data_IF_453378829043
#
_entry.id   IF_453378829043
#
_cell.length_a   1.000
_cell.length_b   1.000
_cell.length_c   1.000
_cell.angle_alpha   90.00
_cell.angle_beta   90.00
_cell.angle_gamma   90.00
#
_symmetry.space_group_name_H-M   'P 1'
#
loop_
_entity.id
_entity.type
_entity.pdbx_description
1 polymer ?
#
# COMPACT_ATOMS: atom_id res chain seq x y z
N UNK A 1 -3.65 -8.58 -38.42
CA UNK A 1 -4.47 -9.69 -37.51
C UNK A 1 -3.79 -9.94 -36.46
N UNK A 2 -3.62 -9.41 -35.49
CA UNK A 2 -3.27 -9.30 -34.30
C UNK A 2 -4.52 -9.45 -33.27
N UNK A 3 -5.21 -10.55 -32.77
CA UNK A 3 -6.46 -10.87 -32.13
C UNK A 3 -5.73 -10.15 -30.35
N UNK A 4 -6.18 -9.06 -30.45
CA UNK A 4 -6.43 -8.88 -28.65
C UNK A 4 -7.09 -9.84 -27.60
N UNK A 5 -6.36 -10.75 -27.42
CA UNK A 5 -7.13 -11.65 -26.29
C UNK A 5 -7.48 -10.52 -24.69
N UNK A 6 -8.29 -10.51 -24.37
CA UNK A 6 -8.72 -10.32 -23.51
C UNK A 6 -8.19 -11.16 -22.26
N UNK A 7 -7.53 -10.30 -21.36
CA UNK A 7 -6.94 -11.34 -20.22
C UNK A 7 -7.40 -11.06 -18.86
N UNK A 8 -8.49 -10.35 -18.75
CA UNK A 8 -9.29 -10.13 -17.80
C UNK A 8 -10.30 -11.34 -17.56
N UNK A 9 -9.98 -12.12 -17.03
CA UNK A 9 -10.72 -13.36 -16.38
C UNK A 9 -11.54 -12.36 -14.67
N UNK A 10 -12.74 -11.62 -14.71
CA UNK A 10 -13.32 -11.48 -13.84
C UNK A 10 -14.42 -12.07 -13.27
N UNK A 11 -14.12 -13.10 -12.90
CA UNK A 11 -15.40 -14.31 -11.93
C UNK A 11 -15.71 -13.53 -10.79
N UNK A 12 -16.70 -12.76 -10.20
CA UNK A 12 -17.93 -12.91 -9.43
C UNK A 12 -18.09 -14.18 -8.45
N UNK A 13 -17.96 -14.33 -7.31
CA UNK A 13 -18.39 -15.59 -6.81
C UNK A 13 -18.80 -15.30 -5.53
N UNK A 14 -20.24 -15.42 -4.80
CA UNK A 14 -20.90 -15.30 -4.27
C UNK A 14 -21.68 -16.19 -3.64
N UNK A 15 -21.37 -16.82 -2.43
CA UNK A 15 -22.27 -17.96 -1.79
C UNK A 15 -22.74 -17.36 -0.34
N UNK A 16 -24.27 -17.80 -0.71
CA UNK A 16 -25.08 -17.13 -0.27
C UNK A 16 -24.87 -17.40 1.74
N UNK A 17 -23.93 -18.20 2.20
CA UNK A 17 -23.54 -17.74 3.89
C UNK A 17 -22.32 -17.31 3.57
N UNK A 18 -21.76 -16.62 2.85
CA UNK A 18 -20.38 -15.70 2.82
C UNK A 18 -20.36 -14.61 2.70
N UNK A 19 -19.87 -13.61 2.87
CA UNK A 19 -19.62 -12.01 3.29
C UNK A 19 -19.61 -11.90 1.21
N UNK A 20 -20.01 -10.87 1.15
CA UNK A 20 -19.52 -10.89 -0.27
C UNK A 20 -18.13 -10.58 -1.06
N UNK A 21 -17.84 -11.64 -1.39
CA UNK A 21 -16.51 -11.60 -1.77
C UNK A 21 -15.92 -12.26 -2.79
N UNK A 22 -15.82 -10.82 -3.93
CA UNK A 22 -15.20 -10.90 -5.22
C UNK A 22 -13.10 -11.46 -5.00
N UNK A 23 -13.54 -12.75 -5.51
CA UNK A 23 -12.25 -13.33 -5.92
C UNK A 23 -11.69 -12.86 -7.14
N UNK A 24 -11.22 -11.92 -7.85
CA UNK A 24 -10.18 -11.65 -9.21
C UNK A 24 -8.90 -12.71 -9.51
N UNK A 25 -8.12 -12.93 -10.70
CA UNK A 25 -7.25 -13.36 -11.03
C UNK A 25 -6.78 -12.70 -12.32
N UNK A 26 -5.39 -12.81 -12.20
CA UNK A 26 -4.11 -12.15 -13.33
C UNK A 26 -3.53 -13.40 -13.70
N UNK A 27 -3.22 -14.02 -14.84
CA UNK A 27 -2.02 -15.03 -15.04
C UNK A 27 -2.32 -15.96 -14.50
N UNK A 28 -1.48 -17.20 -14.45
CA UNK A 28 -1.81 -18.82 -14.61
C UNK A 28 -2.19 -19.14 -12.93
N UNK A 29 -3.37 -18.58 -12.21
CA UNK A 29 -3.41 -18.98 -10.77
C UNK A 29 -4.30 -20.27 -11.03
N UNK A 30 -3.85 -20.98 -10.12
CA UNK A 30 -4.90 -22.37 -10.42
C UNK A 30 -6.19 -22.07 -9.80
N UNK A 31 -7.38 -23.07 -10.12
CA UNK A 31 -8.78 -22.57 -9.25
C UNK A 31 -8.73 -23.16 -8.39
N UNK A 32 -7.66 -24.08 -7.53
CA UNK A 32 -7.44 -24.14 -6.22
C UNK A 32 -7.34 -23.33 -5.03
N UNK A 33 -6.77 -22.44 -5.84
CA UNK A 33 -6.16 -21.07 -5.36
C UNK A 33 -7.03 -20.09 -4.58
N UNK A 34 -7.85 -20.30 -5.95
CA UNK A 34 -9.15 -18.82 -5.97
C UNK A 34 -10.17 -19.83 -4.85
N UNK A 35 -9.97 -21.15 -4.61
CA UNK A 35 -11.62 -22.07 -3.86
C UNK A 35 -10.75 -21.51 -2.65
N UNK A 36 -9.05 -21.76 -2.37
CA UNK A 36 -8.33 -21.57 -0.94
C UNK A 36 -8.99 -20.13 -0.61
N UNK A 37 -8.68 -19.31 -1.77
CA UNK A 37 -9.24 -17.80 -1.06
C UNK A 37 -10.42 -17.48 -0.77
N UNK A 38 -11.11 -17.87 -1.59
CA UNK A 38 -12.66 -17.87 -0.78
C UNK A 38 -12.82 -18.09 0.63
N UNK A 39 -12.55 -19.64 0.77
CA UNK A 39 -12.91 -20.25 1.89
C UNK A 39 -12.03 -19.43 3.12
N UNK A 40 -10.84 -19.87 2.99
CA UNK A 40 -9.91 -19.30 4.20
C UNK A 40 -9.85 -17.90 4.21
N UNK A 41 -10.08 -16.77 3.24
CA UNK A 41 -10.38 -15.54 3.66
C UNK A 41 -11.70 -14.90 4.31
N UNK A 42 -12.88 -15.63 3.40
CA UNK A 42 -14.47 -15.64 4.56
C UNK A 42 -14.81 -16.70 6.06
N UNK A 43 -13.19 -16.89 5.70
CA UNK A 43 -12.89 -17.47 7.36
C UNK A 43 -12.96 -16.67 8.56
N UNK A 44 -11.53 -15.72 8.13
CA UNK A 44 -10.95 -14.49 8.52
C UNK A 44 -11.68 -14.11 8.86
N UNK A 45 -12.97 -13.38 7.91
CA UNK A 45 -13.96 -12.16 8.21
C UNK A 45 -14.94 -12.50 8.97
N UNK A 46 -15.47 -13.94 8.87
CA UNK A 46 -16.27 -14.26 10.48
C UNK A 46 -15.80 -13.98 11.44
N UNK A 47 -14.72 -14.73 11.92
CA UNK A 47 -13.59 -14.56 13.02
C UNK A 47 -13.78 -13.54 13.63
N UNK A 48 -13.84 -12.33 12.71
CA UNK A 48 -13.64 -10.78 13.26
C UNK A 48 -14.99 -9.99 13.18
N UNK A 49 -16.35 -11.22 12.48
CA UNK A 49 -17.29 -10.16 12.51
C UNK A 49 -17.51 -9.18 11.33
N UNK A 50 -17.40 -9.89 10.51
CA UNK A 50 -17.05 -8.64 9.00
C UNK A 50 -18.02 -9.13 8.26
N UNK A 51 -18.78 -8.41 7.91
CA UNK A 51 -20.26 -9.11 7.20
C UNK A 51 -20.64 -7.75 6.12
N UNK A 52 -19.30 -7.64 5.54
CA UNK A 52 -18.76 -6.41 4.82
C UNK A 52 -18.06 -7.01 3.50
N UNK A 53 -18.50 -6.56 2.08
CA UNK A 53 -17.82 -6.98 0.69
C UNK A 53 -16.53 -6.71 0.87
N UNK A 54 -15.88 -7.93 0.96
CA UNK A 54 -14.32 -7.77 0.42
C UNK A 54 -13.57 -8.38 -0.42
N UNK A 55 -12.02 -7.84 -1.36
CA UNK A 55 -12.07 -8.14 -2.75
C UNK A 55 -10.99 -8.38 -2.72
N UNK A 56 -10.28 -9.41 -3.28
CA UNK A 56 -9.01 -10.25 -3.45
C UNK A 56 -9.09 -10.62 -4.80
N UNK A 57 -7.48 -9.78 -5.16
CA UNK A 57 -6.48 -9.93 -6.16
C UNK A 57 -5.62 -11.18 -6.39
N UNK A 58 -5.73 -12.30 -6.78
CA UNK A 58 -4.33 -13.29 -7.23
C UNK A 58 -3.95 -13.00 -8.08
N UNK A 59 -2.59 -12.83 -8.69
CA UNK A 59 -1.66 -12.23 -9.75
C UNK A 59 -0.70 -13.08 -9.68
N UNK A 60 -0.71 -13.90 -10.73
CA UNK A 60 0.88 -15.11 -10.97
C UNK A 60 1.37 -14.59 -12.26
N UNK A 61 2.56 -14.29 -11.85
CA UNK A 61 3.27 -13.50 -13.05
C UNK A 61 3.69 -14.27 -13.94
N UNK A 62 4.14 -14.02 -15.36
CA UNK A 62 4.30 -15.21 -16.81
C UNK A 62 5.89 -16.32 -16.19
N UNK A 63 6.50 -15.79 -15.16
CA UNK A 63 8.03 -16.26 -14.91
C UNK A 63 7.64 -17.29 -13.46
N UNK A 64 7.87 -18.78 -14.02
CA UNK A 64 7.64 -19.59 -13.31
C UNK A 64 7.93 -19.34 -11.64
N UNK A 65 9.08 -18.73 -11.38
CA UNK A 65 9.51 -18.67 -10.46
C UNK A 65 9.39 -17.36 -9.63
N UNK A 66 8.60 -16.58 -10.44
CA UNK A 66 8.63 -15.18 -10.03
C UNK A 66 7.17 -15.57 -9.22
N UNK A 67 7.06 -14.41 -7.65
CA UNK A 67 5.92 -15.07 -6.19
C UNK A 67 4.84 -14.52 -7.18
N UNK A 68 3.80 -15.47 -6.90
CA UNK A 68 2.75 -14.65 -6.58
C UNK A 68 2.00 -13.54 -5.62
N UNK A 69 1.95 -12.63 -5.96
CA UNK A 69 1.16 -11.78 -5.37
C UNK A 69 -0.20 -11.38 -5.12
N UNK A 70 -0.58 -11.66 -3.71
CA UNK A 70 -2.09 -11.33 -3.30
C UNK A 70 -2.73 -10.08 -2.67
N UNK A 71 -3.24 -9.50 -3.07
CA UNK A 71 -4.09 -8.68 -2.37
C UNK A 71 -5.66 -9.13 -2.05
N UNK A 72 -5.74 -8.46 -0.69
CA UNK A 72 -6.95 -8.44 -0.03
C UNK A 72 -7.16 -7.19 0.59
N UNK A 73 -8.63 -6.43 -0.06
CA UNK A 73 -9.16 -5.13 0.79
C UNK A 73 -10.19 -5.44 1.56
N UNK A 74 -10.47 -5.12 2.60
CA UNK A 74 -11.65 -5.25 3.59
C UNK A 74 -12.12 -4.20 4.29
N UNK A 75 -13.61 -3.86 4.64
CA UNK A 75 -13.37 -2.62 5.64
C UNK A 75 -13.61 -3.47 6.82
N UNK A 76 -12.76 -2.60 7.89
CA UNK A 76 -13.19 -2.84 9.10
C UNK A 76 -14.05 -1.67 9.88
N UNK A 77 -15.39 -2.05 10.17
CA UNK A 77 -15.96 -0.75 10.60
C UNK A 77 -16.16 -0.13 9.33
N UNK A 78 -15.87 1.77 9.44
CA UNK A 78 -15.70 2.66 8.05
C UNK A 78 -14.64 2.62 8.06
N UNK A 79 -13.29 1.92 8.66
CA UNK A 79 -12.06 1.82 7.95
C UNK A 79 -11.87 1.16 7.25
N UNK A 80 -11.16 1.58 5.78
CA UNK A 80 -11.01 0.52 4.76
C UNK A 80 -9.43 -0.24 5.61
N UNK A 81 -8.95 -1.11 4.90
CA UNK A 81 -7.66 -2.17 5.49
C UNK A 81 -7.65 -2.75 4.15
N UNK A 82 -6.40 -3.04 3.87
CA UNK A 82 -5.42 -3.57 2.95
C UNK A 82 -4.53 -4.45 3.36
N UNK A 83 -4.24 -5.51 2.42
CA UNK A 83 -3.04 -6.11 2.56
C UNK A 83 -2.51 -6.36 1.57
N UNK A 84 -1.32 -6.84 1.38
CA UNK A 84 -0.80 -7.10 0.60
C UNK A 84 0.62 -7.93 0.21
N UNK A 85 0.80 -9.07 -0.10
CA UNK A 85 1.88 -10.46 0.20
C UNK A 85 2.27 -10.92 -0.73
N UNK A 86 3.71 -11.59 -0.97
CA UNK A 86 4.25 -12.15 -2.02
C UNK A 86 4.07 -13.72 -1.46
N UNK A 87 3.47 -14.93 -2.39
CA UNK A 87 4.93 -16.07 -1.73
C UNK A 87 4.67 -17.17 -3.15
N UNK A 88 5.32 -18.24 -2.78
CA UNK A 88 5.25 -19.26 -4.13
C UNK A 88 3.91 -19.50 -4.48
N UNK A 89 4.06 -19.89 -5.85
CA UNK A 89 2.88 -20.48 -6.15
C UNK A 89 2.30 -21.78 -5.16
N UNK A 90 0.75 -21.68 -5.22
CA UNK A 90 0.15 -22.20 -4.16
C UNK A 90 0.20 -21.94 -2.71
N UNK A 91 0.76 -21.06 -2.47
CA UNK A 91 0.92 -21.02 -1.11
C UNK A 91 0.89 -19.55 -0.85
N UNK A 92 0.75 -18.51 -1.80
CA UNK A 92 0.55 -17.42 -1.49
C UNK A 92 -0.50 -16.86 -1.03
N UNK A 93 -1.70 -17.70 -1.16
CA UNK A 93 -3.20 -17.39 -0.84
C UNK A 93 -2.73 -17.30 1.21
N UNK A 94 -2.38 -18.62 1.67
CA UNK A 94 -2.26 -18.95 2.81
C UNK A 94 -1.34 -17.65 3.78
N UNK A 95 -0.31 -17.22 2.42
CA UNK A 95 0.11 -15.75 3.72
C UNK A 95 -1.07 -14.82 3.43
N UNK A 96 -1.49 -14.43 2.87
CA UNK A 96 -2.31 -13.47 2.48
C UNK A 96 -3.32 -13.84 3.55
N UNK A 97 -3.30 -14.90 4.07
CA UNK A 97 -5.19 -15.43 5.31
C UNK A 97 -4.32 -15.28 6.37
N UNK A 98 -2.92 -15.13 6.52
CA UNK A 98 -2.12 -15.31 8.37
C UNK A 98 -1.72 -13.39 8.30
N UNK A 99 -1.86 -12.99 7.30
CA UNK A 99 -1.46 -11.50 7.16
C UNK A 99 -2.87 -10.60 7.49
N UNK A 100 -3.74 -11.08 6.88
CA UNK A 100 -5.31 -10.54 7.24
C UNK A 100 -5.90 -10.50 8.60
N UNK A 101 -5.30 -11.44 9.15
CA UNK A 101 -5.78 -12.04 10.42
C UNK A 101 -5.29 -11.41 11.51
N UNK A 102 -3.95 -11.31 11.32
CA UNK A 102 -2.98 -10.38 11.91
C UNK A 102 -3.65 -8.99 12.17
N UNK A 103 -3.17 -8.57 10.54
CA UNK A 103 -3.71 -6.67 10.95
C UNK A 103 -5.27 -6.91 11.39
N UNK A 104 -5.96 -7.90 10.89
CA UNK A 104 -7.32 -7.10 11.66
C UNK A 104 -7.43 -7.14 13.43
N UNK A 105 -6.91 -8.44 13.76
CA UNK A 105 -6.54 -8.35 15.20
C UNK A 105 -6.06 -7.30 15.83
N UNK A 106 -4.97 -6.66 14.89
CA UNK A 106 -3.61 -5.34 15.30
C UNK A 106 -4.58 -4.16 15.15
N UNK A 107 -5.60 -4.02 14.35
CA UNK A 107 -6.60 -2.91 13.85
C UNK A 107 -7.46 -2.73 15.02
N UNK A 108 -8.36 -3.86 15.11
CA UNK A 108 -8.86 -3.96 16.49
C UNK A 108 -8.18 -3.88 17.89
N UNK A 109 -7.12 -3.99 17.96
CA UNK A 109 -6.26 -3.86 19.23
C UNK A 109 -5.41 -2.35 19.30
N UNK A 110 -5.62 -1.40 18.32
CA UNK A 110 -4.94 0.05 18.36
C UNK A 110 -3.81 -0.43 18.43
N UNK A 111 -2.95 -1.64 17.64
CA UNK A 111 -1.34 -1.36 18.06
C UNK A 111 -0.54 -1.45 16.49
N UNK A 112 0.44 -1.06 16.61
CA UNK A 112 1.17 -0.75 15.98
C UNK A 112 1.70 -1.98 15.16
N UNK A 113 1.87 -1.91 13.60
CA UNK A 113 2.65 -3.03 12.72
C UNK A 113 3.43 -3.30 13.55
N UNK A 114 4.54 -4.43 13.47
CA UNK A 114 5.17 -4.82 13.17
C UNK A 114 6.81 -3.81 12.13
N UNK A 115 7.68 -3.48 12.44
CA UNK A 115 8.56 -2.95 11.78
C UNK A 115 10.11 -3.06 11.53
N UNK A 116 10.88 -3.24 10.92
CA UNK A 116 10.20 -3.63 9.54
C UNK A 116 9.49 -5.52 9.69
N UNK A 117 8.80 -4.84 8.50
CA UNK A 117 8.31 -6.42 8.34
C UNK A 117 8.64 -7.60 7.68
N UNK A 118 9.28 -8.90 8.12
CA UNK A 118 9.61 -9.98 7.53
C UNK A 118 9.09 -10.48 6.47
N UNK A 119 7.79 -10.13 6.42
CA UNK A 119 6.60 -10.62 5.79
C UNK A 119 6.91 -10.25 4.19
N UNK A 120 7.21 -8.79 4.40
CA UNK A 120 7.01 -7.84 3.40
C UNK A 120 8.49 -6.88 3.13
N UNK A 121 9.45 -7.57 2.97
CA UNK A 121 10.71 -6.89 2.59
C UNK A 121 10.19 -5.50 1.60
N UNK A 122 10.94 -4.18 1.63
CA UNK A 122 10.86 -3.02 1.10
C UNK A 122 10.84 -3.55 -0.50
N UNK A 123 10.39 -3.30 -1.38
CA UNK A 123 10.91 -3.71 -3.34
C UNK A 123 12.26 -2.07 -3.23
N UNK A 124 12.94 -2.27 -2.79
CA UNK A 124 14.31 -1.83 -2.87
C UNK A 124 15.48 -2.71 -3.73
N UNK A 125 15.91 -2.38 -4.69
CA UNK A 125 16.64 -2.86 -5.74
C UNK A 125 16.99 -1.79 -6.89
N UNK A 126 18.43 -2.16 -7.14
CA UNK A 126 18.91 -0.90 -8.34
C UNK A 126 18.97 -1.59 -9.27
N UNK A 127 18.47 -0.87 -10.20
CA UNK A 127 17.58 -1.53 -11.31
C UNK A 127 18.04 0.08 -12.73
N UNK A 128 18.09 -0.65 -13.99
CA UNK A 128 17.94 0.09 -14.98
C UNK A 128 16.58 1.07 -15.03
N UNK A 129 16.39 2.20 -15.61
CA UNK A 129 14.76 3.11 -15.56
C UNK A 129 13.57 2.44 -16.09
N UNK A 130 12.55 2.07 -15.37
CA UNK A 130 11.52 1.44 -14.97
C UNK A 130 10.49 2.46 -15.88
N UNK A 131 9.78 2.01 -16.55
CA UNK A 131 8.66 2.91 -16.87
C UNK A 131 7.30 3.11 -15.53
N UNK A 132 6.94 4.07 -16.15
CA UNK A 132 5.86 4.65 -14.94
C UNK A 132 4.34 4.35 -15.82
N UNK A 133 3.86 2.89 -15.39
CA UNK A 133 3.13 1.89 -16.33
C UNK A 133 1.61 2.00 -15.39
N UNK A 134 1.24 3.04 -14.83
CA UNK A 134 0.37 3.45 -13.49
C UNK A 134 0.30 4.55 -12.82
N UNK A 135 -0.58 5.15 -13.02
CA UNK A 135 -0.92 6.23 -12.64
C UNK A 135 -2.21 6.38 -11.78
N UNK A 136 -2.38 7.06 -10.61
CA UNK A 136 -3.64 7.35 -9.61
C UNK A 136 -3.38 8.79 -9.23
N UNK A 137 -4.35 9.03 -9.71
CA UNK A 137 -5.26 10.50 -8.78
C UNK A 137 -5.66 10.45 -7.57
N UNK A 138 -5.82 11.27 -6.59
CA UNK A 138 -5.85 10.85 -5.25
C UNK A 138 -6.56 11.94 -4.53
N UNK A 139 -7.45 12.38 -4.32
CA UNK A 139 -8.02 12.85 -3.47
C UNK A 139 -7.01 12.92 -2.06
N UNK A 140 -6.78 13.77 -1.98
CA UNK A 140 -5.84 13.51 -0.22
C UNK A 140 -6.34 13.78 0.58
N UNK A 141 -5.98 12.88 1.84
CA UNK A 141 -6.65 13.29 2.90
C UNK A 141 -5.90 14.71 3.32
N UNK A 142 -6.75 15.23 3.83
CA UNK A 142 -6.14 16.66 5.10
C UNK A 142 -6.22 16.75 6.31
N UNK A 143 -5.10 16.16 6.84
CA UNK A 143 -5.12 16.00 7.94
C UNK A 143 -3.57 15.89 8.87
N UNK A 144 -3.34 14.99 10.16
CA UNK A 144 -2.06 15.20 10.50
C UNK A 144 -1.38 14.14 10.63
N UNK A 145 -0.34 13.87 10.60
CA UNK A 145 0.40 13.35 10.27
C UNK A 145 0.38 11.80 11.43
N UNK A 146 -0.48 12.15 12.58
CA UNK A 146 -1.01 10.93 12.90
C UNK A 146 -1.99 9.98 12.62
N UNK A 147 -3.03 10.94 12.04
CA UNK A 147 -4.04 10.46 11.28
C UNK A 147 -3.92 9.55 9.38
N UNK A 148 -2.76 10.24 8.92
CA UNK A 148 -1.90 10.19 7.58
C UNK A 148 -1.15 8.66 7.97
N UNK A 149 -0.86 8.26 9.23
CA UNK A 149 0.16 7.14 9.75
C UNK A 149 -1.05 6.09 9.88
N UNK A 150 -2.31 6.46 10.34
CA UNK A 150 -3.23 5.70 10.66
C UNK A 150 -3.87 4.77 9.64
N UNK A 151 -3.88 5.57 8.59
CA UNK A 151 -4.73 4.82 7.02
C UNK A 151 -3.04 4.47 6.31
N UNK A 152 -1.94 5.02 6.61
CA UNK A 152 -0.62 3.99 5.69
C UNK A 152 -0.88 3.22 6.42
N UNK A 153 -1.06 2.39 7.54
CA UNK A 153 -0.89 1.54 8.62
C UNK A 153 -2.47 0.61 8.00
N UNK A 154 -3.22 0.83 7.87
CA UNK A 154 -4.52 0.25 7.95
C UNK A 154 -4.35 -0.29 6.30
N UNK A 155 -3.70 0.44 5.43
CA UNK A 155 -3.86 0.49 4.06
C UNK A 155 -2.38 -0.94 3.78
N UNK A 156 -2.16 -1.03 4.67
CA UNK A 156 -0.55 -2.12 4.69
C UNK A 156 0.42 -1.36 3.41
N UNK A 157 0.37 0.20 3.17
CA UNK A 157 1.34 0.91 2.47
C UNK A 157 2.85 1.04 3.71
N UNK A 158 3.40 1.36 2.75
CA UNK A 158 4.87 1.76 3.32
C UNK A 158 5.43 3.23 3.09
N UNK A 159 4.45 3.90 2.67
CA UNK A 159 4.30 5.44 2.85
C UNK A 159 3.77 6.01 2.00
N UNK A 160 2.59 6.55 2.33
CA UNK A 160 1.37 7.86 2.28
C UNK A 160 1.30 9.23 1.64
N UNK A 161 0.81 9.56 0.65
CA UNK A 161 0.43 11.01 0.43
C UNK A 161 -0.49 11.59 1.15
N UNK A 162 -0.62 12.51 1.66
CA UNK A 162 -1.23 13.51 2.23
C UNK A 162 -1.06 14.75 2.07
N UNK A 163 -2.14 15.86 2.71
CA UNK A 163 -1.79 17.08 2.31
C UNK A 163 -1.84 17.42 4.50
N UNK A 164 -0.94 18.03 4.49
CA UNK A 164 -0.55 18.27 6.08
C UNK A 164 -1.40 19.42 6.60
N UNK A 165 -2.73 19.09 7.43
CA UNK A 165 -3.44 20.36 7.92
C UNK A 165 -2.94 21.53 8.33
N UNK A 166 -1.35 21.47 9.30
CA UNK A 166 -0.81 22.39 9.83
C UNK A 166 -0.29 23.38 8.53
N UNK A 167 0.54 22.54 7.45
CA UNK A 167 0.73 23.79 6.71
C UNK A 167 0.60 24.17 5.21
N UNK A 168 -0.58 22.77 5.34
CA UNK A 168 -1.03 22.64 4.30
C UNK A 168 -0.37 22.25 2.64
N UNK A 169 0.79 21.85 3.07
CA UNK A 169 1.64 21.25 1.94
C UNK A 169 1.33 19.63 1.47
N UNK A 170 1.66 19.50 0.23
CA UNK A 170 1.40 18.00 0.47
C UNK A 170 2.80 17.46 1.03
N UNK A 171 2.64 16.13 1.27
CA UNK A 171 3.45 15.50 2.54
C UNK A 171 3.75 14.02 2.39
N UNK A 172 4.52 13.26 2.73
CA UNK A 172 4.09 11.88 3.23
C UNK A 172 5.20 11.77 4.37
N UNK A 173 4.01 10.78 4.96
CA UNK A 173 4.83 9.60 6.14
C UNK A 173 4.92 8.09 5.34
N UNK A 174 6.23 7.86 6.14
CA UNK A 174 6.84 6.21 5.60
C UNK A 174 7.32 5.74 6.95
N UNK A 175 7.32 4.77 6.80
CA UNK A 175 7.86 3.86 8.00
C UNK A 175 9.24 3.99 8.52
N UNK A 176 10.03 3.89 9.51
CA UNK A 176 11.15 3.99 9.58
C UNK A 176 12.18 3.01 10.78
N UNK A 177 13.22 2.94 10.84
CA UNK A 177 13.72 2.07 11.89
C UNK A 177 14.98 3.33 12.60
N UNK A 178 14.51 2.70 14.12
CA UNK A 178 14.24 1.76 14.41
C UNK A 178 12.43 2.13 14.73
N UNK A 179 11.82 1.22 14.77
CA UNK A 179 10.06 1.37 14.71
C UNK A 179 9.45 2.90 15.21
N UNK A 180 9.07 3.63 14.25
CA UNK A 180 8.60 4.92 14.16
C UNK A 180 8.31 5.47 12.46
N UNK A 181 8.12 6.62 12.55
CA UNK A 181 7.45 7.18 11.51
C UNK A 181 8.42 8.77 10.98
N UNK A 182 8.64 8.88 9.59
CA UNK A 182 9.14 10.19 9.11
C UNK A 182 8.14 11.02 8.71
N UNK A 183 8.19 11.71 8.69
CA UNK A 183 7.77 12.89 7.78
C UNK A 183 8.46 13.78 7.04
N UNK A 184 8.18 14.19 5.81
CA UNK A 184 9.01 14.54 4.67
C UNK A 184 7.79 14.95 3.79
N UNK A 185 7.77 16.99 4.47
CA UNK A 185 7.14 17.43 3.32
C UNK A 185 7.84 18.58 2.19
N UNK A 186 6.90 19.24 1.28
CA UNK A 186 7.64 19.68 0.01
C UNK A 186 8.53 20.42 0.09
N UNK A 187 8.29 21.61 1.22
CA UNK A 187 9.03 22.83 1.35
C UNK A 187 9.58 22.99 2.96
N UNK A 188 8.69 22.61 3.65
CA UNK A 188 9.27 22.74 5.32
C UNK A 188 9.48 21.98 5.80
N UNK A 189 10.47 21.80 7.12
CA UNK A 189 10.97 21.27 7.74
C UNK A 189 10.56 21.54 9.21
N UNK A 190 9.60 22.17 9.45
CA UNK A 190 8.71 22.44 10.96
C UNK A 190 8.37 21.42 11.32
N UNK A 191 8.75 21.09 12.83
CA UNK A 191 8.74 20.27 13.73
C UNK A 191 7.09 20.23 14.21
N UNK A 192 6.31 19.56 13.96
CA UNK A 192 5.03 19.60 14.68
C UNK A 192 5.01 19.58 16.13
N UNK A 193 4.02 20.09 17.10
CA UNK A 193 3.91 19.78 18.12
C UNK A 193 4.08 18.69 18.61
N UNK A 194 5.07 18.51 19.44
CA UNK A 194 5.19 17.18 20.46
C UNK A 194 3.69 16.88 20.95
N UNK A 195 3.11 15.35 20.59
CA UNK A 195 2.62 14.69 21.37
C UNK A 195 2.81 14.21 22.59
N UNK A 196 2.28 14.52 24.09
CA UNK A 196 3.20 13.83 25.40
C UNK A 196 3.05 12.44 25.33
N UNK A 197 3.64 12.29 26.19
CA UNK A 197 3.71 10.72 26.94
C UNK A 197 2.54 9.76 26.33
N UNK A 198 2.38 8.99 25.33
CA UNK A 198 1.38 7.92 25.55
C UNK A 198 1.46 6.65 25.02
N UNK A 199 0.94 5.64 25.00
CA UNK A 199 0.78 3.88 24.56
C UNK A 199 1.41 4.32 23.50
N UNK A 200 2.52 3.38 22.78
CA UNK A 200 2.77 3.22 21.20
C UNK A 200 1.50 2.38 20.99
N UNK A 201 1.18 3.38 19.80
CA UNK A 201 -0.55 3.07 19.25
C UNK A 201 0.18 3.58 17.68
N UNK A 202 -0.17 3.28 16.65
CA UNK A 202 -0.06 3.63 15.26
C UNK A 202 -0.45 5.23 15.25
N UNK A 203 -0.81 5.83 15.70
CA UNK A 203 -1.10 7.83 16.37
C UNK A 203 -0.17 7.89 16.76
N UNK A 204 0.98 7.10 17.80
CA UNK A 204 1.40 7.68 18.69
C UNK A 204 2.94 7.14 18.82
N UNK A 205 3.49 6.77 17.90
CA UNK A 205 4.62 6.55 17.16
C UNK A 205 5.59 7.41 17.25
N UNK A 206 6.65 7.31 17.25
CA UNK A 206 7.80 8.42 17.55
C UNK A 206 7.78 9.14 15.94
N UNK A 207 7.58 10.49 15.87
CA UNK A 207 7.66 10.85 14.40
C UNK A 207 9.04 11.94 13.98
N UNK A 208 9.90 11.66 13.56
CA UNK A 208 11.04 12.46 12.79
C UNK A 208 10.87 12.91 11.84
N UNK A 209 10.77 14.27 11.70
CA UNK A 209 10.54 15.66 10.68
C UNK A 209 11.85 15.03 9.36
N UNK A 210 11.98 14.95 8.52
CA UNK A 210 13.08 14.87 7.53
C UNK A 210 13.45 16.57 7.91
N UNK A 211 15.13 17.25 7.53
CA UNK A 211 15.00 18.48 8.01
C UNK A 211 15.09 18.88 6.29
N UNK A 212 15.42 17.92 5.23
CA UNK A 212 15.42 18.36 3.37
C UNK A 212 14.12 18.12 3.11
N UNK A 213 13.45 19.75 2.73
CA UNK A 213 12.24 19.39 1.48
C UNK A 213 12.58 18.45 0.58
N UNK A 214 11.36 18.02 0.00
CA UNK A 214 11.28 17.19 -1.02
C UNK A 214 11.98 17.36 -2.22
N UNK A 215 12.71 16.70 -2.80
CA UNK A 215 13.25 17.83 -3.94
C UNK A 215 12.81 17.91 -5.07
N UNK A 216 13.31 18.92 -5.65
CA UNK A 216 12.36 19.18 -6.74
C UNK A 216 12.78 18.21 -8.36
N UNK A 217 11.60 17.29 -9.08
CA UNK A 217 12.16 16.84 -10.02
C UNK A 217 10.98 16.77 -11.14
N UNK A 218 11.24 16.15 -11.87
CA UNK A 218 10.39 15.79 -13.25
C UNK A 218 9.69 14.14 -13.22
N UNK A 219 8.80 13.70 -13.40
CA UNK A 219 8.78 12.17 -13.17
C UNK A 219 9.43 11.33 -13.80
N UNK A 220 10.30 12.03 -15.52
CA UNK A 220 11.34 10.86 -15.45
C UNK A 220 12.98 10.98 -14.57
N UNK A 221 12.98 12.33 -14.19
CA UNK A 221 14.29 12.24 -13.12
C UNK A 221 14.06 11.81 -11.69
N UNK A 222 12.56 11.67 -11.47
CA UNK A 222 12.33 11.03 -10.56
C UNK A 222 12.23 9.44 -10.49
N UNK A 223 11.76 8.78 -11.77
CA UNK A 223 12.22 7.55 -12.19
C UNK A 223 13.40 6.88 -12.17
N UNK A 224 14.00 7.89 -12.89
CA UNK A 224 15.87 7.49 -12.98
C UNK A 224 16.61 7.68 -11.51
N UNK A 225 16.21 8.15 -11.03
CA UNK A 225 16.50 8.29 -9.40
C UNK A 225 16.21 7.25 -8.61
N UNK A 226 14.89 7.12 -8.16
CA UNK A 226 14.24 5.53 -7.94
C UNK A 226 14.80 4.82 -8.36
N UNK A 227 14.96 4.07 -9.60
CA UNK A 227 15.46 2.83 -10.47
C UNK A 227 17.01 3.16 -9.80
N UNK A 228 18.02 3.78 -9.94
CA UNK A 228 19.34 4.00 -10.26
C UNK A 228 19.96 3.71 -8.29
N UNK A 229 19.07 4.76 -7.54
CA UNK A 229 19.41 4.39 -5.72
C UNK A 229 19.12 3.01 -5.42
N UNK A 230 18.15 2.24 -5.88
CA UNK A 230 17.25 1.18 -5.38
C UNK A 230 16.64 1.55 -4.49
N UNK A 231 15.51 2.95 -4.95
CA UNK A 231 15.01 3.33 -3.56
C UNK A 231 13.58 2.53 -3.86
N UNK A 232 12.78 1.95 -2.63
CA UNK A 232 11.24 1.11 -2.98
C UNK A 232 10.07 2.32 -3.29
N UNK A 233 10.33 3.76 -2.66
CA UNK A 233 9.68 4.71 -3.78
C UNK A 233 10.25 6.21 -3.10
N UNK A 234 9.91 7.09 -3.90
CA UNK A 234 10.83 8.26 -3.65
C UNK A 234 9.72 9.44 -4.05
N UNK A 235 9.28 10.66 -2.79
CA UNK A 235 8.37 11.74 -2.77
C UNK A 235 9.22 12.94 -3.50
N UNK A 236 8.33 13.64 -4.08
CA UNK A 236 9.11 14.98 -5.10
C UNK A 236 8.09 15.89 -5.23
N UNK A 237 8.86 16.90 -5.17
CA UNK A 237 7.69 17.92 -5.85
C UNK A 237 8.11 18.03 -7.46
N UNK A 238 6.85 17.81 -8.03
CA UNK A 238 6.56 18.08 -9.66
C UNK A 238 7.31 19.10 -9.83
N UNK A 239 7.85 19.58 -10.65
CA UNK A 239 8.23 21.05 -11.06
C UNK A 239 6.90 22.13 -11.86
N UNK A 240 6.35 21.11 -13.17
CA UNK A 240 4.74 21.81 -13.62
C UNK A 240 4.08 22.00 -12.67
N UNK A 241 3.40 20.98 -11.38
CA UNK A 241 2.52 21.15 -10.90
C UNK A 241 2.40 21.98 -9.66
N UNK A 242 4.04 22.02 -9.71
CA UNK A 242 4.26 21.73 -7.76
C UNK A 242 3.45 21.19 -6.78
N UNK A 243 3.15 19.99 -7.37
CA UNK A 243 1.88 19.12 -5.79
C UNK A 243 3.47 17.96 -5.71
N UNK A 244 2.94 17.47 -4.87
CA UNK A 244 3.77 16.08 -3.94
C UNK A 244 3.67 15.03 -4.40
N UNK A 245 4.00 14.36 -5.06
CA UNK A 245 4.22 12.61 -6.35
C UNK A 245 4.72 12.16 -5.16
N UNK A 246 4.01 11.26 -5.04
CA UNK A 246 4.66 10.00 -4.40
C UNK A 246 4.80 8.35 -6.07
N UNK A 247 5.91 8.54 -6.28
CA UNK A 247 6.37 7.28 -7.08
C UNK A 247 7.07 6.19 -6.48
N UNK A 248 6.33 4.75 -6.47
CA UNK A 248 6.74 3.76 -6.06
C UNK A 248 6.69 2.83 -7.09
N UNK A 249 7.33 1.60 -6.54
CA UNK A 249 7.91 -0.08 -7.03
C UNK A 249 6.53 -0.98 -6.50
N UNK A 250 6.51 -1.18 -7.98
CA UNK A 250 5.47 -2.57 -8.06
C UNK A 250 6.23 -3.76 -8.06
N UNK A 251 5.52 -4.96 -7.86
CA UNK A 251 5.87 -6.11 -7.63
C UNK A 251 6.20 -6.81 -8.48
N UNK A 252 5.95 -6.56 -10.09
CA UNK A 252 6.44 -6.94 -11.31
C UNK A 252 7.38 -5.33 -12.15
N UNK A 253 7.95 -4.90 -10.86
CA UNK A 253 9.36 -3.97 -11.21
C UNK A 253 9.06 -2.90 -12.15
N UNK A 254 8.01 -2.48 -12.56
CA UNK A 254 7.60 -1.19 -13.09
C UNK A 254 7.17 -0.21 -11.83
N UNK A 255 6.86 0.69 -12.01
CA UNK A 255 6.85 1.71 -11.43
C UNK A 255 5.00 2.75 -11.15
N UNK A 256 4.53 3.26 -10.41
CA UNK A 256 3.48 3.32 -9.96
C UNK A 256 3.45 4.83 -9.43
N UNK A 257 2.84 6.32 -10.18
CA UNK A 257 3.16 7.51 -9.57
C UNK A 257 1.42 7.57 -9.51
N UNK A 258 1.55 7.95 -7.85
CA UNK A 258 0.35 8.83 -7.32
C UNK A 258 0.62 10.33 -7.48
N UNK A 259 -0.43 10.70 -7.41
CA UNK A 259 -0.76 12.20 -7.56
C UNK A 259 -1.72 12.58 -6.80
N UNK A 260 -1.79 14.02 -6.81
CA UNK A 260 -3.10 14.59 -5.96
C UNK A 260 -4.20 14.72 -7.15
N UNK A 261 -5.20 14.60 -7.07
CA UNK A 261 -5.94 15.18 -7.80
C UNK A 261 -6.28 16.54 -8.13
N UNK A 262 -7.04 16.73 -9.26
CA UNK A 262 -7.01 18.64 -9.38
C UNK A 262 -8.63 18.77 -8.47
N UNK A 263 -8.32 19.74 -7.86
CA UNK A 263 -9.67 20.27 -7.32
C UNK A 263 -10.26 20.60 -8.45
N UNK A 264 -11.73 20.20 -9.01
CA UNK A 264 -12.66 21.13 -9.79
C UNK A 264 -13.12 21.95 -8.93
#
# INVERSE_FOLDING_TARGET
MYSSRSLYSSEHWSSAADPDLAVTTRGAVPPADVTRAVRAIGRVLRRHHLDVPARVRVTAPPEPDAPTVVQANVRLHDTPARVQVTGPRGFAVTFAVERLDRQLTRLLARQSRDWPDPARPPLAEVTEERPIIRRKECELLTGTPSEATSVMDAMDYDAYLFTDAQTGEDAVVHWSEPLGVHLVRQRSAVHPLAAADRPLTVSSLPLTVDSAPAPQLTEDEAALRLCRNGLPFLFFTERATQRGNLLYRRYDGDLTLVTPAENA
#
